data_IF_956284518374
#
_entry.id   IF_956284518374
#
_cell.length_a   1.000
_cell.length_b   1.000
_cell.length_c   1.000
_cell.angle_alpha   90.00
_cell.angle_beta   90.00
_cell.angle_gamma   90.00
#
_symmetry.space_group_name_H-M   'P 1'
#
loop_
_entity.id
_entity.type
_entity.pdbx_description
1 polymer ?
#
# COMPACT_ATOMS: atom_id res chain seq x y z
N UNK A 1 -15.16 -11.91 70.33
CA UNK A 1 -13.76 -11.13 70.21
C UNK A 1 -13.30 -11.65 68.86
N UNK A 2 -13.38 -11.79 67.77
CA UNK A 2 -12.93 -10.95 66.63
C UNK A 2 -11.42 -10.97 66.69
N UNK A 3 -10.42 -11.06 65.38
CA UNK A 3 -11.08 -11.26 64.18
C UNK A 3 -10.63 -12.60 63.02
N UNK A 4 -11.29 -12.69 62.44
CA UNK A 4 -11.21 -13.34 60.88
C UNK A 4 -10.45 -12.31 60.22
N UNK A 5 -9.34 -12.08 59.86
CA UNK A 5 -8.52 -11.68 58.65
C UNK A 5 -9.15 -11.94 57.34
N UNK A 6 -10.53 -11.92 56.70
CA UNK A 6 -10.64 -11.68 55.43
C UNK A 6 -9.96 -11.25 54.75
N UNK A 7 -9.02 -11.83 53.76
CA UNK A 7 -8.21 -11.89 52.78
C UNK A 7 -9.42 -11.33 51.53
N UNK A 8 -9.75 -9.70 51.70
CA UNK A 8 -10.07 -9.24 50.89
C UNK A 8 -8.87 -9.36 49.56
N UNK A 9 -9.52 -10.17 48.50
CA UNK A 9 -9.34 -10.02 47.12
C UNK A 9 -9.74 -8.74 45.88
N UNK A 10 -9.60 -7.73 46.48
CA UNK A 10 -10.23 -6.52 45.67
C UNK A 10 -10.32 -6.97 44.17
N UNK A 11 -11.55 -7.01 43.19
CA UNK A 11 -11.90 -7.28 42.02
C UNK A 11 -10.00 -7.45 41.06
N UNK A 12 -10.16 -8.27 40.61
CA UNK A 12 -8.58 -8.26 40.27
C UNK A 12 -8.20 -7.66 39.37
N UNK A 13 -6.83 -7.01 39.47
CA UNK A 13 -6.34 -5.88 38.05
C UNK A 13 -6.10 -6.99 36.44
N UNK A 14 -6.28 -8.63 36.71
CA UNK A 14 -6.51 -9.12 35.58
C UNK A 14 -8.04 -8.80 35.21
N UNK A 15 -9.00 -8.62 35.55
CA UNK A 15 -10.60 -8.44 35.14
C UNK A 15 -10.37 -6.88 34.40
N UNK A 16 -9.87 -5.97 35.14
CA UNK A 16 -9.72 -4.67 34.36
C UNK A 16 -8.64 -4.73 33.48
N UNK A 17 -7.64 -5.22 33.18
CA UNK A 17 -6.64 -5.55 32.15
C UNK A 17 -7.35 -6.24 31.06
N UNK A 18 -7.94 -7.12 31.62
CA UNK A 18 -8.75 -8.09 30.44
C UNK A 18 -10.11 -7.39 29.96
N UNK A 19 -10.88 -6.64 30.35
CA UNK A 19 -11.73 -5.54 29.59
C UNK A 19 -10.96 -4.47 29.14
N UNK A 20 -9.34 -3.67 29.63
CA UNK A 20 -8.78 -2.90 28.73
C UNK A 20 -8.66 -3.37 27.05
N UNK A 21 -7.68 -4.73 27.78
CA UNK A 21 -7.51 -5.56 26.50
C UNK A 21 -8.25 -6.02 25.25
N UNK A 22 -9.53 -5.91 26.12
CA UNK A 22 -10.74 -6.41 25.19
C UNK A 22 -11.29 -5.02 24.42
N UNK A 23 -11.34 -3.83 25.40
CA UNK A 23 -11.48 -2.60 24.57
C UNK A 23 -10.32 -2.04 23.65
N UNK A 24 -8.79 -2.15 24.04
CA UNK A 24 -7.89 -1.86 23.16
C UNK A 24 -8.26 -2.85 21.74
N UNK A 25 -8.47 -4.28 21.68
CA UNK A 25 -7.97 -5.22 21.05
C UNK A 25 -8.80 -4.69 19.66
N UNK A 26 -10.26 -4.06 20.41
CA UNK A 26 -11.31 -3.63 19.42
C UNK A 26 -10.76 -2.38 18.51
N UNK A 27 -10.34 -1.42 19.25
CA UNK A 27 -9.91 -0.47 18.84
C UNK A 27 -9.06 -0.61 17.98
N UNK A 28 -7.61 -1.21 18.46
CA UNK A 28 -6.60 -1.38 17.25
C UNK A 28 -7.50 -2.22 16.02
N UNK A 29 -8.10 -3.27 16.26
CA UNK A 29 -8.28 -3.85 14.74
C UNK A 29 -9.26 -2.92 13.72
N UNK A 30 -10.23 -2.01 14.36
CA UNK A 30 -10.58 -1.11 13.68
C UNK A 30 -10.17 0.24 13.42
N UNK A 31 -8.93 0.75 14.02
CA UNK A 31 -7.98 1.62 13.34
C UNK A 31 -7.33 1.34 12.79
N UNK A 32 -6.78 -0.04 12.80
CA UNK A 32 -5.79 -0.82 11.85
C UNK A 32 -6.64 -1.03 10.32
N UNK A 33 -7.69 -1.52 10.07
CA UNK A 33 -8.54 -1.36 9.31
C UNK A 33 -8.65 -0.25 8.72
N UNK A 34 -9.12 0.86 9.25
CA UNK A 34 -9.14 2.22 8.57
C UNK A 34 -7.76 2.41 8.36
N UNK A 35 -6.69 2.33 8.98
CA UNK A 35 -5.53 3.00 8.61
C UNK A 35 -5.02 2.42 7.39
N UNK A 36 -5.06 0.44 7.47
CA UNK A 36 -4.56 -0.26 5.95
C UNK A 36 -5.49 0.08 5.31
N UNK A 37 -6.90 0.38 5.08
CA UNK A 37 -7.44 0.67 4.00
C UNK A 37 -7.15 2.52 3.43
N UNK A 38 -6.83 2.99 4.22
CA UNK A 38 -5.97 4.36 3.36
C UNK A 38 -4.89 4.35 2.73
N UNK A 39 -3.82 3.57 4.03
CA UNK A 39 -2.70 3.19 3.20
C UNK A 39 -2.43 2.40 1.73
N UNK A 40 -3.93 1.28 1.39
CA UNK A 40 -3.92 0.46 0.37
C UNK A 40 -4.23 1.41 -1.01
N UNK A 41 -5.19 2.60 -0.60
CA UNK A 41 -5.41 2.81 -1.35
C UNK A 41 -4.58 4.45 -1.94
N UNK A 42 -3.58 4.70 -1.01
CA UNK A 42 -2.38 5.96 -1.02
C UNK A 42 -1.47 4.97 -2.24
N UNK A 43 -1.16 3.72 -1.73
CA UNK A 43 -0.58 2.88 -2.65
C UNK A 43 -0.86 2.41 -3.76
N UNK A 44 -1.97 2.26 -4.34
CA UNK A 44 -2.92 2.05 -5.65
C UNK A 44 -3.12 3.57 -6.58
N UNK A 45 -3.17 4.47 -5.61
CA UNK A 45 -3.01 6.13 -6.47
C UNK A 45 -1.87 6.17 -7.06
N UNK A 46 -0.45 5.45 -5.62
CA UNK A 46 0.40 6.09 -6.67
C UNK A 46 1.31 4.80 -7.55
N UNK A 47 0.77 3.90 -7.43
CA UNK A 47 0.94 2.58 -9.11
C UNK A 47 -0.07 3.41 -10.75
N UNK A 48 -1.21 4.15 -9.70
CA UNK A 48 -1.96 4.27 -10.70
C UNK A 48 -1.55 5.54 -11.71
N UNK A 49 -0.98 6.73 -10.72
CA UNK A 49 -0.60 8.06 -11.38
C UNK A 49 1.30 7.64 -12.04
N UNK A 50 1.71 6.59 -11.39
CA UNK A 50 3.00 6.16 -12.17
C UNK A 50 3.05 5.56 -13.67
N UNK A 51 1.84 4.89 -13.98
CA UNK A 51 1.15 4.06 -15.09
C UNK A 51 0.42 5.39 -15.95
N UNK A 52 -0.19 6.29 -15.65
CA UNK A 52 -0.66 7.46 -16.05
C UNK A 52 0.58 8.45 -16.50
N UNK A 53 1.20 8.78 -15.79
CA UNK A 53 2.32 9.48 -16.37
C UNK A 53 3.49 8.96 -17.28
N UNK A 54 3.26 7.46 -16.95
CA UNK A 54 4.32 6.91 -18.35
C UNK A 54 3.99 7.07 -19.23
N UNK A 55 2.53 7.11 -19.64
CA UNK A 55 1.46 7.01 -21.17
C UNK A 55 1.48 8.07 -21.66
N UNK A 56 1.54 9.11 -20.57
CA UNK A 56 1.29 10.73 -21.23
C UNK A 56 2.51 10.76 -21.60
N UNK A 57 4.12 10.86 -21.02
CA UNK A 57 5.12 10.62 -21.66
C UNK A 57 5.35 9.75 -22.88
N UNK A 58 5.02 8.78 -23.05
CA UNK A 58 4.63 7.80 -24.35
C UNK A 58 3.84 8.68 -25.90
N UNK A 59 2.93 9.19 -24.73
CA UNK A 59 2.00 9.81 -26.48
C UNK A 59 2.25 10.99 -26.20
N UNK A 60 3.02 11.61 -25.59
CA UNK A 60 4.08 13.26 -26.02
C UNK A 60 5.32 13.30 -27.15
N UNK A 61 6.11 11.60 -26.56
CA UNK A 61 7.22 11.32 -27.32
C UNK A 61 6.82 11.02 -28.89
N UNK A 62 5.00 10.08 -28.74
CA UNK A 62 5.03 9.58 -30.03
C UNK A 62 4.28 10.59 -31.21
N UNK A 63 3.71 12.01 -31.08
CA UNK A 63 3.38 12.76 -31.26
C UNK A 63 4.24 13.37 -31.54
N UNK A 64 5.16 14.03 -31.05
CA UNK A 64 6.61 14.46 -31.40
C UNK A 64 6.88 13.74 -32.38
N UNK A 65 7.28 12.39 -32.29
CA UNK A 65 7.98 11.76 -33.46
C UNK A 65 7.15 11.96 -34.38
N UNK A 66 5.78 11.46 -35.01
CA UNK A 66 5.06 11.86 -36.15
C UNK A 66 5.08 13.03 -36.14
N UNK A 67 5.26 14.27 -35.94
CA UNK A 67 5.56 15.44 -36.40
C UNK A 67 6.83 16.11 -37.14
N UNK A 68 7.88 15.48 -36.35
CA UNK A 68 9.53 15.28 -36.91
C UNK A 68 9.39 14.34 -38.05
N UNK A 69 8.82 12.57 -37.73
CA UNK A 69 8.94 11.87 -38.85
C UNK A 69 8.34 12.25 -40.33
N UNK A 70 6.93 13.26 -39.94
CA UNK A 70 5.61 13.19 -41.21
C UNK A 70 5.04 11.35 -40.74
N UNK A 71 5.49 10.17 -39.95
CA UNK A 71 4.64 9.30 -39.93
C UNK A 71 3.37 8.87 -39.50
N UNK A 72 2.30 10.36 -39.13
CA UNK A 72 1.53 9.92 -38.15
C UNK A 72 0.77 8.86 -38.62
N UNK A 73 -0.32 7.85 -38.03
CA UNK A 73 -0.45 7.87 -35.65
C UNK A 73 0.47 6.95 -35.80
N UNK A 74 2.24 6.30 -36.48
CA UNK A 74 2.52 5.25 -36.31
C UNK A 74 3.53 5.22 -35.08
N UNK A 75 3.86 6.59 -35.24
CA UNK A 75 4.97 7.03 -33.98
C UNK A 75 3.52 6.76 -32.42
N UNK A 76 2.59 8.00 -32.85
CA UNK A 76 1.97 8.19 -30.98
C UNK A 76 1.74 6.56 -31.19
N UNK A 77 1.23 5.72 -31.97
CA UNK A 77 0.63 4.43 -31.24
C UNK A 77 2.33 3.36 -30.86
N UNK A 78 3.47 3.52 -31.94
CA UNK A 78 4.68 2.98 -31.00
C UNK A 78 5.02 3.75 -29.31
N UNK A 79 4.65 5.11 -29.52
CA UNK A 79 5.18 5.28 -27.87
C UNK A 79 4.26 5.59 -27.02
N UNK A 80 2.74 5.11 -27.92
CA UNK A 80 1.73 4.70 -26.61
C UNK A 80 1.87 3.34 -25.85
N UNK A 81 2.15 2.54 -26.64
CA UNK A 81 2.66 1.01 -26.58
C UNK A 81 3.98 0.86 -25.27
N UNK A 82 5.47 1.73 -26.05
CA UNK A 82 6.27 1.94 -24.70
C UNK A 82 6.01 2.41 -23.87
N UNK A 83 5.19 3.81 -23.70
CA UNK A 83 4.73 4.30 -22.59
C UNK A 83 4.11 3.39 -21.54
N UNK A 84 3.64 2.43 -22.04
CA UNK A 84 2.26 1.46 -21.23
C UNK A 84 3.11 0.18 -20.84
N UNK A 85 3.98 -0.07 -21.75
CA UNK A 85 5.10 -1.42 -21.32
C UNK A 85 6.32 -0.59 -20.81
N UNK A 86 6.69 0.64 -20.22
CA UNK A 86 7.38 1.27 -19.68
C UNK A 86 6.67 1.04 -18.25
N UNK A 87 5.66 1.88 -18.38
CA UNK A 87 5.08 2.21 -16.67
C UNK A 87 4.16 0.92 -15.65
N UNK A 88 4.27 -0.36 -16.85
CA UNK A 88 3.89 -1.76 -16.13
C UNK A 88 5.22 -2.19 -15.69
N UNK A 89 6.31 -1.80 -16.18
CA UNK A 89 7.57 -2.53 -15.88
C UNK A 89 8.30 -1.84 -14.87
N UNK A 90 8.11 -0.40 -14.74
CA UNK A 90 7.86 0.32 -13.32
C UNK A 90 7.24 -0.48 -12.07
N UNK A 91 6.03 -0.47 -12.30
CA UNK A 91 4.95 -1.20 -11.18
C UNK A 91 5.63 -2.56 -11.20
N UNK A 92 6.07 -3.05 -11.63
CA UNK A 92 6.74 -4.81 -11.81
C UNK A 92 8.19 -4.50 -10.86
N UNK A 93 8.85 -3.53 -11.29
CA UNK A 93 9.92 -3.40 -10.31
C UNK A 93 9.23 -3.09 -8.74
N UNK A 94 8.82 -2.09 -8.70
CA UNK A 94 8.21 -1.86 -7.14
C UNK A 94 7.56 -2.85 -6.48
N UNK A 95 6.76 -3.89 -7.03
CA UNK A 95 6.41 -5.07 -6.45
C UNK A 95 7.57 -6.10 -6.02
N UNK A 96 8.49 -5.90 -7.26
CA UNK A 96 9.70 -6.96 -6.92
C UNK A 96 10.49 -6.56 -5.45
N UNK A 97 10.65 -5.32 -5.57
CA UNK A 97 11.55 -4.48 -4.70
C UNK A 97 11.21 -5.14 -3.47
N UNK A 98 9.81 -5.38 -2.86
CA UNK A 98 8.97 -5.84 -1.93
C UNK A 98 9.12 -7.26 -1.17
N UNK A 99 9.55 -8.47 -2.48
CA UNK A 99 10.12 -9.68 -2.01
C UNK A 99 11.57 -9.82 -2.13
N UNK A 100 12.09 -9.21 -2.27
CA UNK A 100 13.62 -9.27 -2.20
C UNK A 100 14.06 -9.67 -1.16
N UNK A 101 13.58 -9.21 0.41
CA UNK A 101 14.48 -9.16 1.55
C UNK A 101 14.03 -10.91 1.89
N UNK A 102 13.61 -11.93 1.88
CA UNK A 102 13.50 -13.10 2.00
C UNK A 102 14.20 -14.39 1.80
N UNK A 103 15.69 -13.89 1.01
CA UNK A 103 16.42 -15.04 0.68
C UNK A 103 17.64 -14.51 0.73
N UNK A 104 18.15 -14.36 2.27
CA UNK A 104 18.83 -14.75 2.72
C UNK A 104 19.05 -15.20 4.30
N UNK A 105 19.29 -16.47 4.49
CA UNK A 105 18.99 -16.95 5.96
C UNK A 105 18.72 -18.56 5.82
N UNK A 106 20.27 -19.21 5.16
CA UNK A 106 19.74 -20.82 5.67
C UNK A 106 21.28 -20.64 6.37
#
# INVERSE_FOLDING_TARGET
>A
MADDAGKQNPPSLDEFSKRLDAVRGDKTNAESSRAGSGQAMGRAFRVASELLAAMIVGVLLGLGADKFLGISPFGLLAGALVGFAAGVMNVARAMKNMHGDSSEGG
#
